data_IF_821337168372
#
_entry.id   IF_821337168372
#
_cell.length_a   1.000
_cell.length_b   1.000
_cell.length_c   1.000
_cell.angle_alpha   90.00
_cell.angle_beta   90.00
_cell.angle_gamma   90.00
#
_symmetry.space_group_name_H-M   'P 1'
#
loop_
_entity.id
_entity.type
_entity.pdbx_description
1 polymer ?
#
# COMPACT_ATOMS: atom_id res chain seq x y z
N UNK A 1 -5.89 -4.96 -58.82
CA UNK A 1 -4.81 -5.20 -57.67
C UNK A 1 -4.34 -3.54 -57.32
N UNK A 2 -4.56 -3.02 -56.11
CA UNK A 2 -3.05 -2.14 -55.57
C UNK A 2 -3.04 -2.79 -54.41
N UNK A 3 -1.31 -2.99 -54.09
CA UNK A 3 -0.86 -3.62 -52.91
C UNK A 3 -0.84 -2.78 -52.06
N UNK A 4 -1.73 -2.60 -50.53
CA UNK A 4 -1.44 -1.61 -49.19
C UNK A 4 0.26 -2.64 -48.58
N UNK A 5 1.02 -1.74 -48.32
CA UNK A 5 2.31 -1.97 -47.82
C UNK A 5 1.70 -2.41 -46.00
N UNK A 6 2.55 -3.27 -45.81
CA UNK A 6 2.87 -3.35 -44.37
C UNK A 6 3.18 -2.43 -43.44
N UNK A 7 2.95 -1.93 -42.52
CA UNK A 7 3.54 -0.97 -41.28
C UNK A 7 4.96 -1.70 -41.17
N UNK A 8 5.89 -0.94 -40.80
CA UNK A 8 7.19 -1.02 -40.10
C UNK A 8 7.38 -2.46 -39.21
N UNK A 9 7.54 -3.68 -38.45
CA UNK A 9 7.10 -4.13 -37.73
C UNK A 9 8.21 -3.83 -36.77
N UNK A 10 7.37 -3.16 -35.71
CA UNK A 10 8.23 -2.77 -34.40
C UNK A 10 8.70 -4.12 -33.89
N UNK A 11 9.67 -3.50 -33.06
CA UNK A 11 10.56 -4.91 -32.31
C UNK A 11 9.45 -6.13 -32.10
N UNK A 12 10.29 -6.78 -32.75
CA UNK A 12 9.60 -8.13 -32.00
C UNK A 12 9.19 -8.47 -30.63
N UNK A 13 8.12 -9.24 -29.91
CA UNK A 13 8.17 -9.53 -28.88
C UNK A 13 9.36 -10.07 -28.17
N UNK A 14 10.01 -10.75 -28.86
CA UNK A 14 11.51 -11.39 -27.99
C UNK A 14 12.40 -10.80 -27.94
N UNK A 15 12.16 -9.26 -28.31
CA UNK A 15 13.49 -7.87 -28.19
C UNK A 15 13.20 -7.19 -26.76
N UNK A 16 11.55 -7.54 -26.61
CA UNK A 16 11.25 -7.12 -25.27
C UNK A 16 11.80 -7.76 -23.88
N UNK A 17 11.99 -9.10 -23.77
CA UNK A 17 12.84 -10.17 -23.11
C UNK A 17 14.21 -9.42 -22.23
N UNK A 18 14.57 -8.44 -22.91
CA UNK A 18 16.14 -7.74 -22.56
C UNK A 18 15.87 -6.83 -21.85
N UNK A 19 15.42 -6.09 -21.91
CA UNK A 19 15.53 -4.80 -21.16
C UNK A 19 15.68 -4.86 -19.83
N UNK A 20 16.91 -4.76 -19.23
CA UNK A 20 17.16 -3.77 -18.14
C UNK A 20 15.87 -3.31 -17.62
N UNK A 21 15.49 -3.15 -16.78
CA UNK A 21 14.40 -2.18 -16.26
C UNK A 21 15.23 -1.04 -15.80
N UNK A 22 14.84 0.05 -15.93
CA UNK A 22 14.81 1.53 -15.48
C UNK A 22 14.45 2.29 -14.79
N UNK A 23 15.55 3.07 -13.36
CA UNK A 23 14.68 3.87 -13.15
C UNK A 23 14.82 5.38 -13.88
N UNK A 24 13.43 5.94 -13.84
CA UNK A 24 13.18 7.16 -14.46
C UNK A 24 12.39 8.05 -13.45
N UNK A 25 13.33 9.14 -13.23
CA UNK A 25 12.83 10.66 -12.49
C UNK A 25 11.32 10.88 -13.15
N UNK A 26 10.54 10.98 -12.91
CA UNK A 26 9.45 11.79 -13.50
C UNK A 26 9.33 13.27 -12.92
N UNK A 27 9.07 13.82 -13.69
CA UNK A 27 8.99 15.10 -13.73
C UNK A 27 7.39 15.95 -14.33
N UNK A 28 6.26 15.64 -12.88
CA UNK A 28 5.16 16.06 -13.37
C UNK A 28 4.86 17.64 -13.63
N UNK A 29 4.18 18.17 -14.49
CA UNK A 29 3.86 19.74 -14.85
C UNK A 29 2.57 19.80 -13.56
N UNK A 30 2.38 21.19 -13.26
CA UNK A 30 1.41 21.62 -12.49
C UNK A 30 1.66 22.32 -10.55
N UNK A 31 0.65 21.93 -9.88
CA UNK A 31 0.73 22.49 -8.90
C UNK A 31 1.88 21.74 -8.32
N UNK A 32 3.04 21.54 -7.30
CA UNK A 32 3.89 20.90 -6.64
C UNK A 32 3.31 20.60 -6.15
N UNK A 33 2.85 19.28 -4.99
CA UNK A 33 2.92 18.57 -3.72
C UNK A 33 4.15 18.80 -3.08
N UNK A 34 4.16 19.50 -1.67
CA UNK A 34 4.84 18.56 -0.68
C UNK A 34 5.36 17.41 -0.40
N UNK A 35 6.50 17.22 -0.07
CA UNK A 35 7.11 16.12 0.39
C UNK A 35 5.99 15.41 1.26
N UNK A 36 5.31 13.93 1.06
CA UNK A 36 4.37 13.78 2.05
C UNK A 36 5.17 12.00 2.21
N UNK A 37 4.61 11.53 3.37
CA UNK A 37 4.56 10.42 3.65
C UNK A 37 3.30 9.86 4.69
N UNK A 38 3.51 8.96 4.59
CA UNK A 38 2.06 7.71 5.25
C UNK A 38 0.87 8.04 4.21
N UNK A 39 0.85 8.42 2.81
CA UNK A 39 0.12 8.78 2.11
C UNK A 39 -0.10 7.05 1.42
N UNK A 40 -1.18 7.27 0.75
CA UNK A 40 -1.46 6.30 -0.03
C UNK A 40 -1.47 7.02 -1.60
N UNK A 41 -1.07 5.54 -2.52
CA UNK A 41 -1.41 6.17 -3.84
C UNK A 41 -2.35 5.19 -4.28
N UNK A 42 -3.37 5.10 -5.25
CA UNK A 42 -3.79 3.99 -6.26
C UNK A 42 -4.41 4.44 -7.40
N UNK A 43 -4.69 3.52 -8.05
CA UNK A 43 -4.32 3.74 -9.86
C UNK A 43 -5.72 3.23 -10.31
N UNK A 44 -6.26 4.45 -11.17
CA UNK A 44 -7.69 3.79 -11.37
C UNK A 44 -7.65 4.32 -13.20
N UNK A 45 -7.36 3.62 -14.41
CA UNK A 45 -7.05 3.49 -15.11
C UNK A 45 -5.61 3.85 -15.16
N UNK A 46 -5.73 5.55 -15.68
CA UNK A 46 -4.64 6.15 -15.78
C UNK A 46 -4.15 7.19 -15.47
N UNK A 47 -4.73 7.25 -14.12
CA UNK A 47 -4.75 8.05 -13.41
C UNK A 47 -4.36 7.86 -11.71
N UNK A 48 -3.35 8.37 -10.73
CA UNK A 48 -2.85 8.16 -9.92
C UNK A 48 -3.35 9.18 -8.74
N UNK A 49 -4.16 8.29 -8.02
CA UNK A 49 -5.07 8.87 -7.05
C UNK A 49 -4.17 8.97 -5.59
N UNK A 50 -3.90 10.18 -5.27
CA UNK A 50 -2.37 10.49 -4.13
C UNK A 50 -3.53 10.75 -2.77
N UNK A 51 -3.46 10.35 -1.68
CA UNK A 51 -4.32 10.44 -0.76
C UNK A 51 -3.90 10.67 0.41
N UNK A 52 -4.54 11.68 1.11
CA UNK A 52 -3.73 12.56 2.56
C UNK A 52 -2.43 12.20 2.96
N UNK A 53 -2.18 11.51 4.08
CA UNK A 53 -0.55 11.74 4.75
C UNK A 53 -0.07 13.07 4.88
N UNK A 54 0.99 13.37 5.96
CA UNK A 54 1.38 14.26 6.53
C UNK A 54 3.08 14.55 5.63
N UNK A 55 3.46 15.88 6.36
CA UNK A 55 5.17 16.05 6.54
C UNK A 55 5.18 17.01 7.69
N UNK A 56 6.50 16.79 7.98
CA UNK A 56 6.96 17.66 9.08
C UNK A 56 7.23 18.79 8.52
N UNK A 57 6.86 19.98 8.94
CA UNK A 57 7.73 21.24 9.30
C UNK A 57 7.99 21.97 10.53
N UNK A 58 9.00 23.03 10.50
CA UNK A 58 9.24 23.82 11.39
C UNK A 58 7.89 23.57 12.64
N UNK A 59 7.03 23.79 12.11
CA UNK A 59 5.45 24.16 12.79
C UNK A 59 5.17 23.19 13.54
N UNK A 60 5.51 21.92 13.57
CA UNK A 60 4.92 20.39 13.58
C UNK A 60 4.36 19.52 12.56
N UNK A 61 3.17 18.35 12.72
CA UNK A 61 2.84 18.01 12.01
C UNK A 61 1.72 18.28 10.55
N UNK A 62 2.22 18.62 9.56
CA UNK A 62 1.62 19.36 8.48
C UNK A 62 0.62 18.80 7.58
N UNK A 63 -0.85 18.23 7.66
CA UNK A 63 -1.38 17.29 6.35
C UNK A 63 -1.28 17.85 5.22
N UNK A 64 -1.12 16.67 4.56
CA UNK A 64 -1.35 16.72 2.84
C UNK A 64 -2.53 17.24 2.49
N UNK A 65 -3.04 17.50 1.43
CA UNK A 65 -4.06 17.66 0.65
C UNK A 65 -4.83 16.34 0.80
N UNK A 66 -6.30 15.67 0.41
CA UNK A 66 -6.88 14.59 0.92
C UNK A 66 -7.19 14.08 -0.27
N UNK A 67 -7.07 14.92 -1.80
CA UNK A 67 -6.84 14.12 -2.57
C UNK A 67 -6.00 15.25 -3.94
N UNK A 68 -5.06 14.42 -3.94
CA UNK A 68 -4.24 14.93 -5.15
C UNK A 68 -4.15 14.26 -6.45
N UNK A 69 -4.24 14.42 -7.54
CA UNK A 69 -3.95 13.26 -9.32
C UNK A 69 -3.63 13.88 -9.69
N UNK A 70 -2.89 12.85 -10.41
CA UNK A 70 -1.57 12.56 -11.03
C UNK A 70 -2.47 11.81 -12.36
N UNK A 71 -2.61 12.63 -14.04
CA UNK A 71 -2.64 12.16 -15.15
C UNK A 71 -1.43 11.85 -15.66
N UNK A 72 -1.24 10.02 -15.97
CA UNK A 72 -0.02 9.51 -16.76
C UNK A 72 0.11 9.74 -17.80
N UNK A 73 -0.94 10.16 -18.96
CA UNK A 73 -0.76 10.22 -19.86
C UNK A 73 -0.13 12.19 -20.10
N UNK A 74 -0.74 12.33 -19.58
CA UNK A 74 -0.28 14.29 -19.82
C UNK A 74 0.47 14.64 -18.78
N UNK A 75 0.87 13.53 -17.60
CA UNK A 75 1.96 14.19 -16.48
C UNK A 75 1.53 15.47 -16.03
N UNK A 76 0.42 15.95 -15.95
CA UNK A 76 -0.03 16.72 -14.98
C UNK A 76 -0.90 16.75 -13.63
N UNK A 77 -0.18 17.39 -12.24
CA UNK A 77 -0.60 17.16 -11.11
C UNK A 77 -1.70 17.97 -11.01
N UNK A 78 -2.42 18.10 -9.97
CA UNK A 78 -3.82 18.27 -9.67
C UNK A 78 -4.66 18.35 -8.69
N UNK A 79 -4.94 19.07 -7.84
CA UNK A 79 -5.72 19.07 -6.53
C UNK A 79 -6.81 18.94 -7.25
N UNK A 80 -7.98 18.67 -7.56
CA UNK A 80 -9.68 18.93 -7.91
C UNK A 80 -10.46 18.56 -6.87
N UNK A 81 -11.38 19.04 -7.46
CA UNK A 81 -12.51 19.60 -6.39
C UNK A 81 -13.33 18.04 -6.07
N UNK A 82 -13.66 17.58 -4.65
CA UNK A 82 -14.05 16.87 -4.43
C UNK A 82 -15.70 17.41 -3.61
N UNK A 83 -16.87 16.27 -3.76
CA UNK A 83 -17.42 16.53 -3.35
C UNK A 83 -18.76 17.66 -4.30
N UNK A 84 -19.63 17.53 -5.31
CA UNK A 84 -19.96 18.29 -6.26
C UNK A 84 -21.15 19.02 -5.22
N UNK A 85 -21.40 20.14 -5.85
CA UNK A 85 -22.25 21.34 -5.33
C UNK A 85 -23.38 20.92 -4.82
N UNK A 86 -23.99 21.08 -3.57
CA UNK A 86 -25.09 20.73 -3.01
C UNK A 86 -25.28 19.25 -2.64
N UNK A 87 -23.85 18.02 -2.14
CA UNK A 87 -24.18 17.27 -1.79
C UNK A 87 -23.28 17.61 -0.28
N UNK A 88 -23.73 16.93 0.85
CA UNK A 88 -23.35 17.03 2.23
C UNK A 88 -21.71 16.45 1.87
N UNK A 89 -20.71 17.24 2.40
CA UNK A 89 -19.57 17.27 2.38
C UNK A 89 -19.31 16.11 3.47
N UNK A 90 -18.31 14.96 2.62
CA UNK A 90 -18.19 13.31 3.21
C UNK A 90 -16.30 13.27 2.71
N UNK A 91 -15.65 14.54 2.86
CA UNK A 91 -14.21 14.28 3.31
C UNK A 91 -13.78 13.52 4.27
N UNK A 92 -12.94 12.52 4.28
CA UNK A 92 -12.64 12.47 5.31
C UNK A 92 -11.59 13.27 6.02
N UNK A 93 -11.65 13.00 7.78
CA UNK A 93 -10.36 13.61 8.10
C UNK A 93 -8.99 13.41 7.47
N UNK A 94 -8.33 14.09 7.75
CA UNK A 94 -6.55 14.77 7.73
C UNK A 94 -6.05 12.89 8.41
N UNK A 95 -5.45 12.27 7.58
CA UNK A 95 -4.86 11.21 8.38
C UNK A 95 -3.70 10.44 7.54
N UNK A 96 -2.53 9.77 8.46
CA UNK A 96 -1.42 8.60 7.29
C UNK A 96 -1.59 7.38 8.08
N UNK A 97 -1.14 7.18 7.29
CA UNK A 97 -1.02 5.67 7.51
C UNK A 97 -2.20 4.42 7.81
N UNK A 98 -3.05 5.08 6.88
CA UNK A 98 -3.86 4.69 6.36
C UNK A 98 -3.39 3.27 5.28
N UNK A 99 -4.79 2.27 4.92
CA UNK A 99 -4.39 1.74 3.45
C UNK A 99 -5.41 2.21 3.00
N UNK A 100 -5.33 1.80 1.26
CA UNK A 100 -6.36 2.03 0.50
C UNK A 100 -6.04 0.99 -0.65
N UNK A 101 -7.67 0.58 -1.20
CA UNK A 101 -7.59 -0.32 -2.48
C UNK A 101 -8.52 0.12 -2.99
N UNK A 102 -8.62 -0.54 -4.31
CA UNK A 102 -9.14 0.06 -5.58
C UNK A 102 -10.11 -1.15 -5.99
N UNK A 103 -11.46 -1.32 -5.96
CA UNK A 103 -12.26 -2.02 -5.94
C UNK A 103 -13.44 -1.23 -7.52
N UNK A 104 -13.65 -1.80 -9.13
CA UNK A 104 -13.73 -1.36 -10.10
C UNK A 104 -13.06 0.07 -10.11
N UNK A 105 -14.07 1.26 -10.61
CA UNK A 105 -13.53 2.58 -10.36
C UNK A 105 -13.85 3.38 -8.74
N UNK A 106 -13.68 2.66 -7.68
CA UNK A 106 -13.90 3.30 -6.55
C UNK A 106 -12.64 3.06 -5.40
N UNK A 107 -12.05 4.04 -5.00
CA UNK A 107 -10.88 3.48 -3.67
C UNK A 107 -11.63 3.56 -2.45
N UNK A 108 -11.24 2.91 -2.23
CA UNK A 108 -11.87 2.45 -0.62
C UNK A 108 -10.32 2.57 0.69
N UNK A 109 -10.65 3.66 1.16
CA UNK A 109 -9.67 4.38 2.62
C UNK A 109 -10.27 3.60 3.60
N UNK A 110 -9.13 3.00 4.31
CA UNK A 110 -9.95 2.26 5.84
C UNK A 110 -8.46 2.82 6.88
N UNK A 111 -9.01 3.30 7.88
CA UNK A 111 -8.16 3.74 9.19
C UNK A 111 -7.01 4.64 8.97
N UNK A 112 -6.12 4.18 9.53
CA UNK A 112 -4.84 5.11 9.94
C UNK A 112 -4.99 6.41 11.18
N UNK A 113 -3.94 7.26 11.16
CA UNK A 113 -3.89 7.47 12.26
C UNK A 113 -4.25 9.63 12.23
N UNK A 114 -4.49 10.36 13.34
CA UNK A 114 -4.04 11.97 13.24
C UNK A 114 -4.00 12.58 14.36
N UNK A 115 -2.53 12.91 14.02
CA UNK A 115 -2.27 13.70 15.24
C UNK A 115 -2.00 14.99 15.35
N UNK A 116 -2.26 15.74 16.33
CA UNK A 116 -2.71 17.26 16.60
C UNK A 116 -1.43 17.80 17.01
N UNK A 117 -1.57 19.35 17.31
CA UNK A 117 -0.38 20.15 17.55
C UNK A 117 0.55 19.80 18.66
N UNK A 118 -0.40 18.85 19.87
CA UNK A 118 -0.03 18.63 21.37
C UNK A 118 0.62 16.93 21.24
N UNK A 119 0.59 16.80 20.31
CA UNK A 119 1.56 15.00 19.79
C UNK A 119 0.41 14.23 20.36
N UNK A 120 -1.06 14.33 20.28
CA UNK A 120 -2.39 13.49 21.11
C UNK A 120 -2.13 12.77 19.58
N UNK A 121 -2.39 11.36 19.23
CA UNK A 121 -2.65 10.60 18.50
C UNK A 121 -3.93 10.11 18.45
N UNK A 122 -4.82 10.17 17.51
CA UNK A 122 -6.43 9.39 17.11
C UNK A 122 -6.15 8.03 15.96
N UNK A 123 -6.23 7.17 16.72
CA UNK A 123 -6.24 6.31 15.46
C UNK A 123 -7.85 6.00 15.17
N UNK A 124 -7.83 5.84 13.55
CA UNK A 124 -9.44 5.88 12.93
C UNK A 124 -9.78 4.14 12.06
N UNK A 125 -10.80 4.15 12.77
CA UNK A 125 -11.58 2.52 12.35
C UNK A 125 -12.67 3.09 10.70
N UNK A 126 -12.18 4.07 10.27
CA UNK A 126 -13.60 4.68 9.18
C UNK A 126 -13.24 4.38 7.93
N UNK A 127 -14.50 3.73 7.91
CA UNK A 127 -14.22 3.13 5.57
C UNK A 127 -15.02 4.27 5.14
N UNK A 128 -14.18 4.93 3.64
CA UNK A 128 -14.46 5.83 3.25
C UNK A 128 -14.17 5.46 2.09
N UNK A 129 -15.37 6.03 1.04
CA UNK A 129 -15.33 5.15 -0.67
C UNK A 129 -15.45 6.70 -1.52
N UNK A 130 -14.41 6.75 -1.82
CA UNK A 130 -13.88 7.39 -3.11
C UNK A 130 -14.64 7.21 -4.83
N UNK A 131 -15.73 7.53 -4.98
CA UNK A 131 -15.84 8.01 -6.31
C UNK A 131 -15.53 7.92 -7.19
N UNK A 132 -14.69 7.88 -8.27
CA UNK A 132 -13.99 8.18 -9.52
C UNK A 132 -14.62 8.45 -10.78
N UNK A 133 -16.01 7.85 -11.02
CA UNK A 133 -16.41 8.01 -11.72
C UNK A 133 -17.83 9.44 -11.60
N UNK A 134 -17.76 9.54 -10.58
CA UNK A 134 -18.11 11.35 -10.24
C UNK A 134 -17.41 12.12 -10.65
N UNK A 135 -17.79 13.37 -11.39
CA UNK A 135 -17.30 14.44 -11.87
C UNK A 135 -17.85 15.94 -11.12
N UNK A 136 -17.31 16.69 -10.15
CA UNK A 136 -16.30 15.74 -9.60
C UNK A 136 -16.22 14.53 -8.42
N UNK A 137 -14.63 13.67 -8.08
CA UNK A 137 -15.29 12.55 -7.59
C UNK A 137 -15.79 13.20 -6.16
N UNK A 138 -16.52 11.99 -5.94
CA UNK A 138 -17.34 12.18 -4.89
C UNK A 138 -17.00 11.28 -3.74
N UNK A 139 -17.03 11.71 -2.15
CA UNK A 139 -16.72 10.39 -0.91
C UNK A 139 -18.14 10.62 -0.81
N UNK A 140 -18.28 8.67 -0.26
CA UNK A 140 -19.25 8.09 0.71
C UNK A 140 -18.79 7.77 1.84
N UNK A 141 -19.96 7.21 2.52
CA UNK A 141 -19.44 6.18 3.37
C UNK A 141 -20.34 4.66 3.26
N UNK A 142 -19.80 3.85 3.80
CA UNK A 142 -20.96 2.51 4.07
C UNK A 142 -22.01 2.43 4.81
N UNK A 143 -22.40 1.99 4.37
CA UNK A 143 -23.86 2.06 5.95
C UNK A 143 -23.40 1.23 7.12
N UNK A 144 -23.39 2.15 8.56
CA UNK A 144 -22.95 1.35 9.56
C UNK A 144 -24.17 1.14 10.58
N UNK A 145 -23.92 -0.39 10.79
CA UNK A 145 -25.07 -0.83 11.99
C UNK A 145 -24.15 -1.78 12.94
N UNK A 146 -24.84 -2.26 14.19
CA UNK A 146 -23.92 -2.46 15.01
C UNK A 146 -23.47 -3.70 14.90
N UNK A 147 -24.33 -4.55 13.77
CA UNK A 147 -24.30 -5.76 13.59
C UNK A 147 -23.00 -5.93 12.40
N UNK A 148 -22.70 -4.76 11.19
CA UNK A 148 -21.82 -4.32 10.26
C UNK A 148 -20.90 -3.31 11.11
N UNK A 149 -19.88 -4.12 12.24
CA UNK A 149 -18.81 -3.53 12.61
C UNK A 149 -17.59 -3.50 11.84
N UNK A 150 -16.96 -2.37 11.84
CA UNK A 150 -15.74 -2.11 11.06
C UNK A 150 -14.44 -3.17 12.11
N UNK A 151 -13.13 -3.08 11.56
CA UNK A 151 -12.12 -3.82 12.64
C UNK A 151 -11.75 -2.29 13.80
N UNK A 152 -11.31 -2.31 14.39
CA UNK A 152 -10.86 -1.77 15.78
C UNK A 152 -9.76 -0.74 14.76
N UNK A 153 -10.24 0.29 15.83
CA UNK A 153 -8.94 1.54 15.15
C UNK A 153 -7.65 1.02 14.60
N UNK A 154 -6.68 1.27 14.17
CA UNK A 154 -5.51 1.14 13.37
C UNK A 154 -4.95 2.08 12.68
N UNK A 155 -3.33 1.63 12.34
CA UNK A 155 -2.70 2.39 11.29
C UNK A 155 -1.74 1.18 10.96
N UNK A 156 -0.50 1.49 9.89
CA UNK A 156 0.79 0.58 9.27
C UNK A 156 0.03 -0.63 8.94
N UNK A 157 -1.41 -0.99 8.85
CA UNK A 157 -1.88 -2.13 8.65
C UNK A 157 -2.36 -2.20 6.69
N UNK A 158 -2.10 -3.15 5.91
CA UNK A 158 -2.23 -3.08 4.57
C UNK A 158 -3.99 -3.71 4.09
N UNK A 159 -4.22 -3.15 2.76
CA UNK A 159 -5.39 -3.55 2.08
C UNK A 159 -5.24 -4.07 0.94
N UNK A 160 -5.75 -5.43 0.34
CA UNK A 160 -5.65 -6.04 -0.79
C UNK A 160 -7.05 -6.55 -1.43
N UNK A 161 -6.83 -6.50 -2.44
CA UNK A 161 -8.31 -6.44 -2.87
C UNK A 161 -8.39 -8.13 -3.93
N UNK A 162 -9.17 -9.04 -3.46
CA UNK A 162 -9.44 -10.22 -3.87
C UNK A 162 -11.02 -10.39 -4.31
N UNK A 163 -11.53 -10.45 -5.51
CA UNK A 163 -12.38 -10.29 -6.35
C UNK A 163 -13.39 -8.78 -5.82
N UNK A 164 -14.25 -9.24 -5.00
CA UNK A 164 -14.91 -7.84 -4.75
C UNK A 164 -15.07 -7.01 -3.39
N UNK A 165 -13.99 -8.04 -2.72
CA UNK A 165 -13.62 -7.97 -1.44
C UNK A 165 -12.14 -7.49 -1.15
N UNK A 166 -12.38 -6.58 0.06
CA UNK A 166 -11.37 -5.79 0.44
C UNK A 166 -11.19 -6.41 1.23
N UNK A 167 -9.99 -7.04 1.68
CA UNK A 167 -8.93 -7.71 2.90
C UNK A 167 -8.15 -6.91 3.81
N UNK A 168 -8.00 -7.19 4.70
CA UNK A 168 -7.69 -6.04 5.89
C UNK A 168 -6.78 -6.71 6.93
N UNK A 169 -5.34 -6.52 6.73
CA UNK A 169 -4.45 -7.06 7.72
C UNK A 169 -3.32 -6.57 8.67
N UNK A 170 -3.68 -6.75 9.50
CA UNK A 170 -2.54 -6.46 11.10
C UNK A 170 -2.79 -4.87 11.21
N UNK A 171 -1.53 -4.18 11.39
CA UNK A 171 -1.20 -2.80 11.72
C UNK A 171 -0.96 -3.08 13.21
N UNK A 172 -1.08 -1.50 13.79
CA UNK A 172 -1.04 -1.10 15.14
C UNK A 172 -2.01 -0.31 15.69
N UNK A 173 -2.04 0.20 16.57
CA UNK A 173 -2.76 1.07 17.60
C UNK A 173 -2.20 1.14 18.97
N UNK A 174 -2.88 1.72 19.70
CA UNK A 174 -2.55 2.44 20.99
C UNK A 174 -3.60 1.82 22.03
N UNK A 175 -3.65 1.02 23.24
CA UNK A 175 -4.25 0.70 24.27
C UNK A 175 -4.74 1.87 25.40
N UNK A 176 -5.73 1.81 25.94
CA UNK A 176 -5.94 2.53 27.43
C UNK A 176 -4.79 2.79 28.03
N UNK A 177 -3.34 2.30 28.19
CA UNK A 177 -2.45 1.78 28.84
C UNK A 177 -1.41 2.54 28.41
N UNK A 178 -1.29 3.24 26.83
CA UNK A 178 -0.35 3.94 26.58
C UNK A 178 0.77 2.89 25.96
N UNK A 179 0.59 1.56 25.50
CA UNK A 179 0.98 0.70 25.03
C UNK A 179 0.48 0.50 23.57
N UNK A 180 1.54 0.50 22.85
CA UNK A 180 1.55 -0.26 21.49
C UNK A 180 1.14 -1.27 21.51
N UNK A 181 0.08 -1.91 20.57
CA UNK A 181 -0.12 -3.14 20.03
C UNK A 181 -0.42 -3.85 18.98
N UNK A 182 0.65 -4.34 18.24
CA UNK A 182 0.53 -4.69 16.94
C UNK A 182 -0.43 -5.65 16.69
N UNK A 183 -1.22 -6.28 15.50
CA UNK A 183 -2.35 -6.81 14.96
C UNK A 183 -1.56 -7.74 13.76
N UNK A 184 -2.15 -8.73 14.12
CA UNK A 184 -2.57 -9.62 12.80
C UNK A 184 -4.02 -10.36 12.36
N UNK A 185 -5.36 -9.71 12.58
CA UNK A 185 -6.27 -10.10 12.37
C UNK A 185 -6.56 -10.23 11.25
N UNK A 186 -7.56 -10.64 10.15
CA UNK A 186 -7.75 -10.69 8.92
C UNK A 186 -9.37 -10.06 8.77
N UNK A 187 -9.27 -8.88 8.65
CA UNK A 187 -11.39 -8.52 8.26
C UNK A 187 -11.13 -8.33 6.80
N UNK A 188 -12.65 -8.62 6.22
CA UNK A 188 -13.06 -8.49 4.90
C UNK A 188 -14.41 -7.46 4.63
N UNK A 189 -13.85 -6.89 3.71
CA UNK A 189 -15.22 -5.83 3.28
C UNK A 189 -15.37 -6.68 2.24
N UNK A 190 -16.75 -6.82 1.96
CA UNK A 190 -17.92 -7.32 0.84
C UNK A 190 -18.30 -5.95 0.51
N UNK A 191 -17.87 -5.19 -0.97
CA UNK A 191 -18.64 -4.17 -1.49
C UNK A 191 -19.42 -4.50 -2.01
N UNK A 192 -19.76 -5.86 -2.26
CA UNK A 192 -21.18 -5.86 -3.06
C UNK A 192 -22.46 -5.74 -1.93
N UNK A 193 -22.37 -6.21 -0.86
CA UNK A 193 -22.94 -6.35 0.26
C UNK A 193 -22.86 -4.88 1.16
N UNK A 194 -21.77 -4.40 1.09
CA UNK A 194 -21.33 -3.42 1.62
C UNK A 194 -21.11 -3.73 3.20
N UNK A 195 -20.65 -4.83 3.67
CA UNK A 195 -20.13 -5.39 4.89
C UNK A 195 -18.95 -6.55 5.29
N UNK A 196 -18.63 -5.50 6.63
CA UNK A 196 -17.51 -6.19 6.94
C UNK A 196 -17.86 -7.82 7.48
N UNK A 197 -16.78 -8.94 7.28
CA UNK A 197 -16.86 -9.82 8.13
C UNK A 197 -15.44 -10.39 8.69
N UNK A 198 -15.27 -10.98 9.98
CA UNK A 198 -13.84 -11.36 10.21
C UNK A 198 -13.95 -13.34 10.27
N UNK A 199 -13.30 -13.94 9.12
CA UNK A 199 -13.46 -15.31 9.06
C UNK A 199 -12.34 -15.76 10.20
N UNK A 200 -12.86 -17.06 10.29
CA UNK A 200 -12.19 -17.93 11.14
C UNK A 200 -10.46 -18.11 10.01
N UNK A 201 -9.64 -17.67 10.35
CA UNK A 201 -8.34 -18.12 9.67
C UNK A 201 -7.45 -19.28 10.51
N UNK A 202 -7.23 -20.53 9.69
CA UNK A 202 -6.60 -21.40 9.83
C UNK A 202 -4.68 -21.89 9.58
N UNK A 203 -3.85 -22.19 10.06
CA UNK A 203 -2.92 -22.94 9.65
C UNK A 203 -1.96 -22.30 10.40
N UNK A 204 -0.79 -21.49 9.71
CA UNK A 204 0.19 -20.59 10.48
C UNK A 204 0.43 -19.60 9.89
N UNK A 205 -0.50 -18.29 10.48
CA UNK A 205 -0.69 -17.09 10.31
C UNK A 205 0.68 -16.45 11.05
N UNK A 206 0.93 -15.21 10.29
CA UNK A 206 2.53 -14.26 10.27
C UNK A 206 2.07 -13.68 12.16
N UNK A 207 3.15 -13.50 12.73
CA UNK A 207 2.95 -12.77 13.72
C UNK A 207 2.44 -10.80 13.62
N UNK A 208 1.98 -10.85 14.86
CA UNK A 208 1.21 -9.57 14.91
C UNK A 208 2.60 -8.45 14.60
N UNK A 209 1.89 -7.91 13.49
CA UNK A 209 2.75 -6.72 12.79
C UNK A 209 2.16 -5.64 12.02
N UNK A 210 2.84 -4.72 11.78
CA UNK A 210 2.80 -2.95 11.17
C UNK A 210 3.60 -3.04 10.08
N UNK A 211 3.69 -2.26 9.28
CA UNK A 211 4.13 -1.72 8.06
C UNK A 211 5.06 -2.83 7.29
N UNK A 212 4.29 -3.95 7.09
CA UNK A 212 4.55 -4.35 6.14
C UNK A 212 3.78 -4.53 4.86
N UNK A 213 4.19 -5.01 3.96
CA UNK A 213 3.34 -5.41 2.23
C UNK A 213 2.15 -6.23 2.35
N UNK A 214 1.28 -6.26 1.47
CA UNK A 214 0.73 -7.44 1.43
C UNK A 214 0.35 -6.61 -0.84
N UNK A 215 0.34 -8.01 -1.33
CA UNK A 215 -0.17 -7.82 -2.67
C UNK A 215 -1.55 -9.51 -2.67
N UNK A 216 -2.19 -8.68 -3.80
CA UNK A 216 -3.53 -10.16 -4.72
C UNK A 216 -2.31 -11.03 -5.49
N UNK A 217 -2.41 -12.22 -5.35
CA UNK A 217 -2.06 -12.45 -5.96
C UNK A 217 -3.05 -14.00 -6.52
N UNK A 218 -3.93 -13.82 -7.51
CA UNK A 218 -5.06 -14.66 -8.07
C UNK A 218 -6.08 -14.60 -6.85
N UNK A 219 -6.21 -15.62 -6.27
CA UNK A 219 -6.90 -15.82 -5.19
C UNK A 219 -6.19 -15.94 -3.66
N UNK A 220 -5.09 -15.93 -3.52
CA UNK A 220 -4.32 -15.01 -2.30
C UNK A 220 -3.91 -13.95 -2.04
N UNK A 221 -3.78 -13.41 -0.76
CA UNK A 221 -2.77 -12.51 -0.25
C UNK A 221 -1.33 -12.98 0.30
N UNK A 222 -0.13 -12.46 -0.21
CA UNK A 222 0.86 -12.76 0.03
C UNK A 222 1.36 -10.99 1.04
N UNK A 223 1.94 -11.52 2.01
CA UNK A 223 2.26 -10.56 3.00
C UNK A 223 4.01 -10.76 3.29
N UNK A 224 4.64 -9.41 3.16
CA UNK A 224 6.24 -10.10 3.42
C UNK A 224 6.55 -8.52 4.26
N UNK A 225 7.36 -9.10 5.25
CA UNK A 225 8.33 -8.57 6.05
C UNK A 225 7.28 -7.45 7.02
N UNK A 226 7.75 -5.87 7.60
CA UNK A 226 6.77 -5.72 8.76
C UNK A 226 7.87 -5.34 10.31
N UNK A 227 7.36 -5.12 11.01
CA UNK A 227 7.57 -4.88 12.47
C UNK A 227 6.99 -5.78 13.40
N UNK A 228 7.25 -6.47 13.98
CA UNK A 228 6.28 -6.86 15.31
C UNK A 228 7.33 -6.98 16.60
N UNK A 229 6.64 -8.06 17.49
CA UNK A 229 7.47 -8.47 18.73
C UNK A 229 8.20 -9.68 18.03
N UNK A 230 9.56 -9.68 19.57
CA UNK A 230 10.09 -11.29 19.90
C UNK A 230 9.35 -12.16 20.29
N UNK A 231 9.74 -13.23 20.61
CA UNK A 231 9.07 -14.15 22.01
C UNK A 231 9.28 -13.33 23.41
N UNK A 232 10.15 -12.60 23.51
CA UNK A 232 10.51 -11.64 25.04
C UNK A 232 10.25 -10.25 24.74
N UNK A 233 9.32 -9.74 23.88
CA UNK A 233 8.78 -8.35 23.37
C UNK A 233 9.58 -7.82 23.07
N UNK A 234 10.56 -7.91 22.33
CA UNK A 234 11.47 -7.03 21.67
C UNK A 234 11.11 -6.81 20.23
N UNK A 235 11.32 -4.94 19.98
CA UNK A 235 10.57 -4.94 19.02
C UNK A 235 11.33 -5.34 17.74
N UNK A 236 10.90 -6.23 16.75
CA UNK A 236 12.35 -6.59 15.32
C UNK A 236 11.49 -6.42 13.97
N UNK A 237 12.50 -6.32 12.79
CA UNK A 237 11.43 -6.09 11.98
C UNK A 237 11.37 -7.76 11.27
N UNK A 238 10.65 -7.72 10.20
CA UNK A 238 10.57 -9.14 9.85
C UNK A 238 11.34 -9.03 8.27
N UNK A 239 11.77 -10.24 7.70
CA UNK A 239 11.79 -10.85 6.48
C UNK A 239 10.94 -11.89 5.91
N UNK A 240 9.46 -12.42 6.99
CA UNK A 240 8.99 -13.70 6.07
C UNK A 240 8.21 -13.43 5.22
N UNK A 241 8.30 -14.47 4.40
CA UNK A 241 7.08 -14.39 3.42
C UNK A 241 5.63 -15.20 4.21
N UNK A 242 4.49 -14.79 4.30
CA UNK A 242 3.32 -15.75 4.11
C UNK A 242 2.41 -15.35 3.12
N UNK A 243 1.16 -16.85 2.88
CA UNK A 243 0.40 -16.48 2.05
C UNK A 243 -0.86 -16.78 3.10
N UNK A 244 -2.19 -16.01 2.54
CA UNK A 244 -3.20 -16.60 2.50
C UNK A 244 -3.73 -16.72 1.50
N UNK A 245 -4.70 -18.11 1.72
CA UNK A 245 -5.50 -18.87 0.57
C UNK A 245 -6.89 -18.34 1.12
N UNK A 246 -7.91 -17.18 0.36
CA UNK A 246 -8.64 -16.97 0.36
C UNK A 246 -9.84 -17.57 0.47
N UNK A 247 -10.10 -18.82 -0.85
CA UNK A 247 -10.92 -20.09 -0.56
C UNK A 247 -10.81 -20.62 0.95
N UNK A 248 -9.73 -20.86 1.31
CA UNK A 248 -10.01 -22.03 2.26
C UNK A 248 -9.67 -20.96 3.64
N UNK A 249 -9.35 -19.22 3.87
CA UNK A 249 -8.59 -18.84 5.33
C UNK A 249 -8.00 -19.14 5.59
N UNK A 250 -6.59 -20.44 4.99
CA UNK A 250 -5.80 -20.49 5.65
C UNK A 250 -4.24 -19.96 5.37
N UNK A 251 -3.60 -19.55 5.90
CA UNK A 251 -2.26 -19.03 6.40
C UNK A 251 -1.51 -20.43 6.11
N UNK A 252 -0.14 -20.43 5.19
CA UNK A 252 0.83 -21.09 5.14
C UNK A 252 2.27 -20.32 4.58
N UNK A 253 3.47 -20.86 5.36
CA UNK A 253 4.57 -20.32 4.74
C UNK A 253 4.88 -21.04 3.46
N UNK A 254 5.09 -20.17 2.47
CA UNK A 254 5.52 -20.90 0.87
C UNK A 254 7.21 -21.41 1.28
N UNK A 255 7.97 -22.73 0.53
CA UNK A 255 8.85 -22.92 0.82
C UNK A 255 9.44 -22.23 -0.58
N UNK A 256 10.72 -21.73 0.24
CA UNK A 256 11.48 -20.64 -0.97
C UNK A 256 12.17 -21.54 -1.70
N UNK A 257 12.56 -21.07 -2.88
CA UNK A 257 13.55 -21.19 -3.77
C UNK A 257 14.81 -21.21 -4.33
N UNK A 258 14.78 -20.14 -3.00
CA UNK A 258 16.26 -19.59 -3.21
C UNK A 258 16.81 -19.17 -1.79
N UNK A 259 18.30 -19.49 -1.56
CA UNK A 259 19.20 -19.01 -0.06
C UNK A 259 19.23 -17.34 -0.49
N UNK A 260 19.14 -16.60 -1.25
CA UNK A 260 19.42 -15.71 -0.75
C UNK A 260 18.01 -14.96 -0.50
N UNK A 261 17.63 -14.06 0.05
CA UNK A 261 16.81 -13.53 0.90
C UNK A 261 17.04 -11.78 1.15
N UNK A 262 15.75 -11.12 1.27
CA UNK A 262 15.96 -9.78 1.24
C UNK A 262 15.76 -9.50 2.62
N UNK A 263 16.71 -8.51 3.07
CA UNK A 263 16.94 -7.96 4.57
C UNK A 263 15.22 -7.26 5.38
N UNK A 264 15.45 -7.69 6.42
CA UNK A 264 14.06 -7.41 7.13
C UNK A 264 13.97 -6.10 7.16
N UNK A 265 12.82 -5.51 6.67
CA UNK A 265 12.29 -3.71 6.68
C UNK A 265 10.95 -4.24 7.10
N UNK A 266 10.67 -2.51 7.27
CA UNK A 266 9.72 -2.30 7.62
C UNK A 266 9.43 -0.49 6.92
N UNK A 267 7.98 -0.76 6.41
CA UNK A 267 7.38 1.12 5.30
C UNK A 267 8.46 0.77 4.31
N UNK A 268 8.33 -0.51 3.40
CA UNK A 268 8.81 -0.67 2.27
C UNK A 268 7.42 -0.33 1.28
N UNK A 269 7.76 -0.66 0.00
CA UNK A 269 6.73 -0.50 -0.92
C UNK A 269 7.03 -1.93 -1.43
N UNK A 270 6.07 -2.82 -2.05
CA UNK A 270 5.65 -3.63 -3.04
C UNK A 270 4.71 -3.47 -3.80
N UNK A 271 5.08 -4.29 -5.23
CA UNK A 271 4.16 -4.11 -6.47
C UNK A 271 3.97 -5.23 -7.08
N UNK A 272 2.76 -5.79 -7.30
CA UNK A 272 2.99 -7.35 -8.38
C UNK A 272 2.83 -6.72 -9.57
N UNK A 273 4.04 -7.05 -10.63
CA UNK A 273 3.81 -7.11 -12.07
C UNK A 273 3.80 -8.21 -12.57
N UNK A 274 2.85 -8.83 -13.35
CA UNK A 274 3.02 -10.27 -14.09
C UNK A 274 3.15 -11.74 -13.02
N UNK A 275 3.69 -11.61 -13.15
CA UNK A 275 4.30 -13.04 -11.84
C UNK A 275 5.75 -12.81 -10.93
N UNK A 276 5.66 -11.31 -10.91
CA UNK A 276 7.10 -10.67 -9.76
C UNK A 276 6.83 -9.65 -8.88
N UNK A 277 6.96 -10.50 -8.07
CA UNK A 277 6.64 -9.15 -6.84
C UNK A 277 7.82 -8.46 -6.32
N UNK A 278 7.91 -7.00 -6.60
CA UNK A 278 8.94 -6.22 -6.61
C UNK A 278 9.23 -5.00 -5.30
N UNK A 279 10.42 -5.47 -4.11
CA UNK A 279 10.32 -5.06 -2.70
C UNK A 279 11.21 -3.58 -3.27
N UNK A 280 10.96 -2.52 -2.30
CA UNK A 280 11.43 -1.23 -2.87
C UNK A 280 11.76 -0.65 -1.87
N UNK A 281 12.74 -0.07 -0.87
CA UNK A 281 13.22 0.83 0.19
C UNK A 281 12.48 0.09 1.73
N UNK A 282 11.93 1.02 2.38
CA UNK A 282 11.95 0.80 3.85
C UNK A 282 13.11 0.79 4.68
N UNK A 283 12.61 0.85 5.99
CA UNK A 283 13.81 1.35 7.04
C UNK A 283 13.95 -0.46 7.73
N UNK A 284 15.17 -0.67 7.77
CA UNK A 284 16.10 -1.82 9.03
C UNK A 284 16.50 -1.59 10.00
N UNK A 285 17.20 -2.06 10.86
CA UNK A 285 18.08 -1.85 12.42
C UNK A 285 19.38 -2.24 12.22
N UNK A 286 20.29 -1.08 12.09
CA UNK A 286 21.55 -1.46 11.67
C UNK A 286 22.11 -1.09 13.43
N UNK A 287 22.18 -2.23 13.95
CA UNK A 287 23.38 -1.57 15.23
C UNK A 287 24.34 -1.08 15.32
N UNK A 288 24.95 -0.98 14.27
CA UNK A 288 26.42 -0.15 13.94
C UNK A 288 26.26 1.41 13.69
N UNK A 289 25.26 1.72 13.30
CA UNK A 289 24.99 3.14 12.45
C UNK A 289 24.52 4.15 13.66
N UNK A 290 25.21 5.36 13.33
CA UNK A 290 25.00 6.49 14.32
C UNK A 290 23.32 6.74 14.32
N UNK A 291 22.64 6.47 13.18
CA UNK A 291 21.38 6.38 13.15
C UNK A 291 20.46 4.93 13.44
N UNK A 292 19.79 4.72 15.05
CA UNK A 292 19.39 3.22 14.99
C UNK A 292 18.07 2.85 13.64
N UNK A 293 18.09 3.59 12.37
CA UNK A 293 17.47 3.00 11.75
C UNK A 293 18.25 3.49 10.48
N UNK A 294 17.64 2.53 9.61
CA UNK A 294 18.95 3.02 7.84
C UNK A 294 17.50 2.59 7.08
N UNK A 295 17.80 2.99 5.51
CA UNK A 295 17.29 2.92 4.64
C UNK A 295 18.00 2.26 3.49
N UNK A 296 17.71 1.14 2.21
CA UNK A 296 17.89 1.10 1.36
C UNK A 296 17.56 1.75 0.03
N UNK A 297 17.95 1.17 -0.98
CA UNK A 297 17.71 1.77 -2.38
C UNK A 297 17.51 0.35 -3.59
N UNK A 298 17.89 -0.77 -3.19
CA UNK A 298 17.78 -2.01 -3.21
C UNK A 298 16.47 -2.49 -3.95
N UNK A 299 16.34 -2.79 -5.30
CA UNK A 299 14.81 -3.25 -5.51
C UNK A 299 14.78 -5.05 -5.59
N UNK A 300 14.20 -5.92 -4.68
CA UNK A 300 14.31 -7.08 -4.44
C UNK A 300 13.46 -7.47 -5.10
N UNK A 301 13.03 -8.57 -5.93
CA UNK A 301 12.48 -9.09 -6.67
C UNK A 301 12.27 -10.59 -6.46
N UNK A 302 10.97 -10.95 -5.93
CA UNK A 302 10.06 -12.17 -5.57
C UNK A 302 9.42 -12.74 -6.88
N UNK A 303 9.97 -13.89 -7.62
CA UNK A 303 9.40 -14.55 -8.69
C UNK A 303 8.56 -15.29 -7.83
N UNK A 304 7.35 -15.56 -8.45
CA UNK A 304 5.94 -15.63 -7.65
C UNK A 304 5.66 -17.21 -7.97
N UNK A 305 6.28 -17.65 -9.11
CA UNK A 305 6.17 -19.36 -9.24
C UNK A 305 7.19 -20.22 -8.57
N UNK A 306 8.08 -20.05 -8.70
CA UNK A 306 9.06 -20.32 -8.16
C UNK A 306 9.71 -19.95 -6.42
N UNK A 307 9.21 -18.97 -6.04
CA UNK A 307 8.85 -18.51 -5.02
C UNK A 307 10.40 -17.96 -4.39
N UNK A 308 11.36 -17.75 -5.63
CA UNK A 308 12.80 -17.17 -5.58
C UNK A 308 12.74 -15.91 -5.70
N UNK A 309 13.79 -15.29 -4.28
CA UNK A 309 13.76 -14.16 -4.85
C UNK A 309 15.18 -14.06 -5.13
N UNK A 310 15.54 -12.80 -5.80
CA UNK A 310 16.19 -12.24 -6.46
C UNK A 310 16.92 -10.49 -6.24
N UNK A 311 18.28 -9.63 -6.42
CA UNK A 311 18.11 -8.68 -6.11
C UNK A 311 18.40 -8.20 -7.86
N UNK A 312 17.41 -7.41 -8.16
CA UNK A 312 17.67 -7.00 -8.90
C UNK A 312 18.75 -5.72 -9.61
N UNK A 313 19.29 -5.68 -10.83
CA UNK A 313 20.38 -4.77 -11.46
C UNK A 313 18.85 -3.96 -11.70
N UNK A 314 18.87 -2.61 -11.59
CA UNK A 314 18.06 -1.51 -12.39
C UNK A 314 18.98 -0.33 -12.68
N UNK A 315 18.84 -0.50 -14.02
CA UNK A 315 19.49 0.34 -14.78
C UNK A 315 19.18 2.44 -14.70
N UNK A 316 19.91 3.42 -14.56
CA UNK A 316 19.37 4.87 -14.31
C UNK A 316 19.68 4.85 -13.28
N UNK A 317 19.39 6.53 -12.63
CA UNK A 317 19.81 6.89 -11.61
C UNK A 317 18.56 6.58 -10.50
N UNK A 318 19.11 5.48 -9.44
CA UNK A 318 18.20 5.32 -8.42
C UNK A 318 17.78 6.24 -7.74
N UNK A 319 16.15 6.31 -6.88
CA UNK A 319 15.94 7.04 -6.06
C UNK A 319 16.76 7.23 -4.73
N UNK A 320 16.63 8.02 -4.31
CA UNK A 320 17.51 8.40 -2.68
C UNK A 320 16.96 7.25 -1.76
N UNK A 321 17.25 6.78 -0.92
CA UNK A 321 17.03 5.45 0.06
C UNK A 321 15.79 5.73 0.83
N UNK A 322 14.74 5.40 1.23
CA UNK A 322 13.40 6.16 1.66
C UNK A 322 12.64 4.70 2.33
N UNK A 323 11.63 5.58 3.60
CA UNK A 323 10.81 4.39 3.89
C UNK A 323 9.46 5.48 3.94
N UNK A 324 8.49 4.59 4.49
CA UNK A 324 6.72 5.59 4.28
C UNK A 324 6.46 6.22 3.16
N UNK A 325 6.87 5.42 1.75
CA UNK A 325 6.41 5.82 0.80
C UNK A 325 5.38 5.28 0.37
N UNK A 326 4.98 5.37 -0.94
CA UNK A 326 3.73 4.34 -1.42
C UNK A 326 4.01 4.03 -2.99
N UNK A 327 2.96 3.14 -3.36
CA UNK A 327 3.61 2.99 -4.34
C UNK A 327 2.41 2.04 -5.68
N UNK A 328 2.06 2.40 -6.62
CA UNK A 328 1.29 2.01 -7.74
C UNK A 328 1.53 1.30 -9.27
N UNK A 329 0.52 0.71 -9.65
CA UNK A 329 1.42 0.03 -10.87
C UNK A 329 -0.02 1.03 -12.00
N UNK A 330 0.83 1.11 -13.51
CA UNK A 330 0.03 2.26 -14.44
C UNK A 330 0.73 1.03 -15.15
#
# INVERSE_FOLDING_TARGET
>A
QVKVGRPPCGPSWESARRAMPRWIQAQPQGRTRQSCEGHTVSVVERVLYILFGKHEDDGGNVFCPPLTVLDTNTMILSTPAVDPPGRQRQTPNDREGHSAAVIDQRIYVFGGTWTDHEDITLYMNDLHILDTTCKPPAWSRPPRTPSNSPPMEREGHTAVVVGHRMLVFGGTWVDEEDKSRYLNDVHVYDATRNWWSQPDVLGTPPIEREGHTASSIGRNMLVFGGAGLDAVDHPINLADLHVLDTDTWTWHQPILGSDVLPQERRYHTASVIDRRMYVFGGQYYEPTADLHFECDNVVSCLDIESMSWDTLQVDGQAPLRRACHSAGVV
#
